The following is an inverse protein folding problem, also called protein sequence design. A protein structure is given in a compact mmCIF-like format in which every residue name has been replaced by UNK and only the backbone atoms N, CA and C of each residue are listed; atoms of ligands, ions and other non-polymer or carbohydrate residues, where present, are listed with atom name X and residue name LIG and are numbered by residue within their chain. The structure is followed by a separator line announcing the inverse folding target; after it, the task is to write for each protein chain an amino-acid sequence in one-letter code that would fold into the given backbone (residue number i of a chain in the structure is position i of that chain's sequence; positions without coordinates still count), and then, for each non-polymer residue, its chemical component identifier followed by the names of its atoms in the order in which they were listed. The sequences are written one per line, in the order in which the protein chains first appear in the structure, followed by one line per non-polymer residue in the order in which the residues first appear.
data_IF_389964141144
#
_entry.id   IF_389964141144
#
_cell.length_a   1.000
_cell.length_b   1.000
_cell.length_c   1.000
_cell.angle_alpha   90.00
_cell.angle_beta   90.00
_cell.angle_gamma   90.00
#
_symmetry.space_group_name_H-M   'P 1'
#
loop_
_entity.id
_entity.type
_entity.pdbx_description
1 polymer ?
#
# COMPACT_ATOMS: atom_id res chain seq x y z
N UNK A 1 0.83 -0.29 -21.08
CA UNK A 1 0.22 -1.61 -20.42
C UNK A 1 -0.70 -1.02 -19.57
N UNK A 2 -1.26 -0.19 -18.81
CA UNK A 2 -2.31 0.12 -18.13
C UNK A 2 -3.33 1.14 -19.33
N UNK A 3 -2.92 1.85 -20.11
CA UNK A 3 -2.94 1.85 -21.33
C UNK A 3 -3.74 1.33 -22.23
N UNK A 4 -3.51 -0.03 -22.50
CA UNK A 4 -3.52 -0.88 -23.18
C UNK A 4 -4.85 -1.85 -22.26
N UNK A 5 -4.46 -2.08 -20.88
CA UNK A 5 -5.47 -2.64 -20.79
C UNK A 5 -5.70 -1.94 -19.20
N UNK A 6 -6.81 -1.11 -18.79
CA UNK A 6 -7.05 -0.81 -17.31
C UNK A 6 -7.32 -1.83 -16.57
N UNK A 7 -7.85 -2.49 -16.74
CA UNK A 7 -8.30 -3.73 -15.58
C UNK A 7 -6.75 -4.39 -14.78
N UNK A 8 -6.21 -3.82 -15.36
CA UNK A 8 -5.07 -4.26 -14.19
C UNK A 8 -4.56 -3.21 -12.85
N UNK A 9 -5.07 -2.22 -12.95
CA UNK A 9 -5.13 -1.29 -11.93
C UNK A 9 -6.37 -1.78 -10.80
N UNK A 10 -7.24 -2.42 -11.39
CA UNK A 10 -7.99 -2.94 -10.26
C UNK A 10 -7.63 -3.63 -9.10
N UNK A 11 -6.14 -4.45 -9.21
CA UNK A 11 -5.86 -5.71 -8.23
C UNK A 11 -5.16 -4.60 -7.42
N UNK A 12 -4.39 -3.75 -7.53
CA UNK A 12 -3.55 -2.87 -6.51
C UNK A 12 -4.64 -1.52 -5.92
N UNK A 13 -5.56 -1.31 -7.06
CA UNK A 13 -5.81 0.03 -6.55
C UNK A 13 -7.29 -0.40 -5.43
N UNK A 14 -7.64 -2.26 -5.36
CA UNK A 14 -8.01 -2.60 -4.62
C UNK A 14 -7.78 -2.93 -3.13
N UNK A 15 -6.59 -3.47 -3.29
CA UNK A 15 -5.78 -4.12 -2.11
C UNK A 15 -5.42 -2.57 -1.38
N UNK A 16 -4.77 -1.17 -2.22
CA UNK A 16 -5.23 -0.48 -1.06
C UNK A 16 -5.92 0.39 -0.62
N UNK A 17 -7.62 0.37 -0.99
CA UNK A 17 -8.69 0.40 -0.63
C UNK A 17 -9.12 -0.37 0.86
N UNK A 18 -8.96 -1.37 0.91
CA UNK A 18 -9.17 -2.47 1.51
C UNK A 18 -7.84 -2.29 2.49
N UNK A 19 -6.68 -2.25 2.62
CA UNK A 19 -5.84 -1.37 3.63
C UNK A 19 -5.50 -0.22 4.41
N UNK A 20 -6.44 0.43 3.57
CA UNK A 20 -6.48 2.24 4.45
C UNK A 20 -7.32 2.56 5.47
N UNK A 21 -8.37 1.58 6.10
CA UNK A 21 -9.02 1.26 7.37
C UNK A 21 -8.00 0.97 8.30
N UNK A 22 -6.97 -0.05 7.86
CA UNK A 22 -6.34 -0.72 8.91
C UNK A 22 -5.37 0.09 9.16
N UNK A 23 -4.79 0.74 7.97
CA UNK A 23 -3.69 1.32 8.46
C UNK A 23 -3.65 2.75 8.94
N UNK A 24 -4.69 3.55 9.03
CA UNK A 24 -5.47 4.49 9.73
C UNK A 24 -6.29 4.54 11.12
N UNK A 25 -6.63 3.43 10.87
CA UNK A 25 -8.12 3.46 12.62
C UNK A 25 -7.42 2.26 12.91
N UNK A 26 -6.78 1.28 12.81
CA UNK A 26 -6.45 -0.09 13.80
C UNK A 26 -5.31 0.10 13.85
N UNK A 27 -4.37 0.77 13.07
CA UNK A 27 -2.61 0.93 13.68
C UNK A 27 -2.10 2.19 13.57
N UNK A 28 -2.78 3.08 13.50
CA UNK A 28 -2.82 4.07 13.24
C UNK A 28 -1.27 5.09 13.07
N UNK A 29 -1.15 4.32 11.54
CA UNK A 29 -0.20 5.03 11.07
C UNK A 29 0.22 6.61 10.55
N UNK A 30 1.14 7.19 11.24
CA UNK A 30 0.97 8.31 10.46
C UNK A 30 2.40 8.77 9.70
N UNK A 31 1.88 9.83 8.95
CA UNK A 31 3.16 10.36 7.74
C UNK A 31 2.93 11.54 8.01
N UNK A 32 3.92 12.10 7.21
CA UNK A 32 3.77 13.69 6.54
C UNK A 32 3.13 14.20 5.91
N UNK A 33 2.91 15.33 5.60
CA UNK A 33 2.06 15.88 4.36
C UNK A 33 2.85 15.98 3.44
N UNK A 34 4.38 15.83 3.43
CA UNK A 34 5.66 15.63 2.30
C UNK A 34 5.16 14.58 1.79
N UNK A 35 4.95 13.62 2.51
CA UNK A 35 5.14 11.97 2.59
C UNK A 35 3.93 11.44 1.49
N UNK A 36 2.98 12.50 1.91
CA UNK A 36 1.39 11.69 1.25
C UNK A 36 1.21 12.20 0.03
N UNK A 37 1.96 12.90 -0.75
CA UNK A 37 1.42 13.21 -2.22
C UNK A 37 3.04 12.75 -2.95
N UNK A 38 3.72 11.88 -3.27
CA UNK A 38 4.86 11.93 -3.76
C UNK A 38 4.65 11.61 -5.16
N UNK A 39 3.34 10.79 -5.51
CA UNK A 39 3.52 10.55 -6.36
C UNK A 39 4.19 8.99 -6.70
N UNK A 40 4.77 9.20 -7.85
CA UNK A 40 5.82 8.20 -8.21
C UNK A 40 7.00 7.71 -7.39
N UNK A 41 7.24 8.82 -6.57
CA UNK A 41 8.07 8.68 -5.30
C UNK A 41 8.01 7.63 -4.43
N UNK A 42 6.92 6.55 -4.81
CA UNK A 42 6.16 5.33 -3.82
C UNK A 42 7.16 5.38 -2.21
N UNK A 43 8.53 5.28 -2.41
CA UNK A 43 9.22 4.64 -1.01
C UNK A 43 9.26 6.23 -0.22
N UNK A 44 9.24 7.11 -0.61
CA UNK A 44 8.83 8.16 0.53
C UNK A 44 7.91 8.29 1.41
N UNK A 45 6.62 7.84 1.23
CA UNK A 45 5.78 7.26 2.16
C UNK A 45 6.38 7.08 3.23
N UNK A 46 6.90 5.73 2.81
CA UNK A 46 7.48 4.86 3.75
C UNK A 46 8.40 5.61 5.06
N UNK A 47 9.87 5.74 4.30
CA UNK A 47 11.27 7.06 4.98
C UNK A 47 10.01 7.98 5.77
N UNK A 48 9.12 9.10 5.55
CA UNK A 48 8.43 9.80 6.04
C UNK A 48 7.65 9.33 7.46
N UNK A 49 6.65 8.04 7.37
CA UNK A 49 6.25 7.06 8.31
C UNK A 49 7.28 7.29 9.56
N UNK A 50 8.53 6.42 8.97
CA UNK A 50 9.27 6.34 10.24
C UNK A 50 10.13 7.63 10.80
N UNK A 51 10.01 8.86 10.20
CA UNK A 51 10.47 10.31 10.56
C UNK A 51 9.13 10.57 11.56
N UNK A 52 8.18 10.36 10.92
CA UNK A 52 7.19 10.80 11.82
C UNK A 52 6.80 9.45 12.92
N UNK A 53 7.06 8.33 13.31
CA UNK A 53 6.77 7.66 13.63
C UNK A 53 7.71 7.05 14.70
N UNK A 54 8.75 7.32 14.31
CA UNK A 54 10.31 6.66 14.95
C UNK A 54 10.67 5.66 14.23
N UNK A 55 12.13 5.28 13.97
CA UNK A 55 12.79 4.10 13.69
C UNK A 55 12.59 3.12 14.52
N UNK A 56 11.18 2.39 15.28
CA UNK A 56 11.40 1.63 16.15
C UNK A 56 11.01 0.07 15.46
N UNK A 57 11.30 -1.21 16.17
CA UNK A 57 11.18 -2.15 15.78
C UNK A 57 9.09 -2.50 14.81
N UNK A 58 8.64 -2.20 16.08
CA UNK A 58 7.36 -2.20 16.06
C UNK A 58 6.58 -1.39 14.55
N UNK A 59 7.12 -0.60 14.73
CA UNK A 59 7.15 0.71 13.24
C UNK A 59 7.20 -0.61 11.68
N UNK A 60 8.46 -0.46 11.78
CA UNK A 60 9.24 -1.70 10.59
C UNK A 60 8.22 -2.51 10.52
N UNK A 61 7.74 -3.08 11.61
CA UNK A 61 7.08 -4.60 11.10
C UNK A 61 5.87 -4.49 10.74
N UNK A 62 5.24 -3.21 11.13
CA UNK A 62 3.80 -2.36 10.59
C UNK A 62 4.03 -2.11 8.98
N UNK A 63 5.31 -1.39 8.81
CA UNK A 63 5.70 -0.89 7.21
C UNK A 63 5.57 -2.11 6.49
N UNK A 64 6.14 -3.05 6.64
CA UNK A 64 6.34 -4.08 6.38
C UNK A 64 5.15 -5.50 5.53
N UNK A 65 4.08 -5.26 6.62
CA UNK A 65 3.10 -5.75 6.32
C UNK A 65 1.84 -5.28 5.89
N UNK A 66 1.67 -4.28 5.99
CA UNK A 66 1.03 -3.06 5.61
C UNK A 66 0.92 -2.28 4.47
N UNK A 67 2.27 -2.23 3.89
CA UNK A 67 2.64 -1.81 2.57
C UNK A 67 3.24 -2.21 1.44
N UNK A 68 4.23 -3.48 2.02
CA UNK A 68 4.39 -4.53 1.00
C UNK A 68 3.73 -5.81 0.95
N UNK A 69 4.07 -6.55 2.02
CA UNK A 69 3.23 -7.98 1.98
C UNK A 69 1.86 -7.83 2.07
N UNK A 70 1.17 -7.50 2.39
CA UNK A 70 -0.19 -7.07 2.65
C UNK A 70 -1.18 -6.95 1.31
N UNK A 71 -0.67 -5.93 0.69
CA UNK A 71 -1.41 -5.29 -0.50
C UNK A 71 -0.76 -6.15 -1.79
N UNK A 72 0.76 -7.19 -1.87
CA UNK A 72 1.77 -8.03 -2.77
C UNK A 72 0.23 -9.13 -2.62
N UNK A 73 0.14 -9.46 -1.17
CA UNK A 73 -0.96 -10.89 -1.75
C UNK A 73 -2.27 -10.54 -1.97
N UNK A 74 -3.03 -9.26 -1.60
CA UNK A 74 -4.41 -9.02 -2.12
C UNK A 74 -4.11 -8.49 -3.22
N UNK A 75 -3.24 -7.69 -4.13
CA UNK A 75 -3.21 -7.81 -5.84
C UNK A 75 -3.16 -8.83 -6.26
N UNK A 76 -2.69 -9.87 -6.02
CA UNK A 76 -2.00 -11.19 -6.64
C UNK A 76 -2.98 -12.24 -6.49
N UNK A 77 -3.76 -12.33 -5.32
CA UNK A 77 -5.26 -13.09 -5.49
C UNK A 77 -5.83 -12.32 -6.38
N UNK A 78 -6.55 -11.50 -6.10
CA UNK A 78 -7.26 -10.29 -7.13
C UNK A 78 -6.79 -10.64 -8.53
N UNK A 79 -5.66 -10.31 -9.11
CA UNK A 79 -5.00 -10.49 -10.45
C UNK A 79 -5.32 -12.13 -10.59
N UNK A 80 -5.03 -13.00 -9.66
CA UNK A 80 -5.12 -14.51 -10.68
C UNK A 80 -7.02 -14.64 -10.87
N UNK A 81 -7.78 -13.97 -10.07
CA UNK A 81 -8.93 -13.97 -9.97
C UNK A 81 -9.39 -13.16 -11.32
N UNK A 82 -8.72 -12.26 -11.48
CA UNK A 82 -9.50 -11.52 -12.52
C UNK A 82 -9.02 -11.78 -14.17
N UNK A 83 -7.96 -12.88 -14.15
CA UNK A 83 -7.13 -13.84 -14.76
C UNK A 83 -8.11 -14.68 -15.11
N UNK A 84 -9.05 -15.53 -14.34
CA UNK A 84 -10.00 -16.71 -14.65
C UNK A 84 -11.28 -16.25 -14.73
N UNK A 85 -11.54 -15.39 -14.77
CA UNK A 85 -13.08 -14.11 -14.94
C UNK A 85 -13.01 -13.62 -16.80
N UNK A 86 -11.58 -13.34 -17.08
CA UNK A 86 -11.75 -13.56 -18.22
C UNK A 86 -10.91 -14.11 -19.32
#
# INVERSE_FOLDING_TARGET
NIVKNPRILIPPTLAGAILAPFATVAFKLVNNPYGAGMGTSGLVGQIMTFEAMGFTWPVLWKVLLLHFAAPAIISLVLSELLRKLG
#
